data_IF_697465809660
#
_entry.id   IF_697465809660
#
_cell.length_a   1.000
_cell.length_b   1.000
_cell.length_c   1.000
_cell.angle_alpha   90.00
_cell.angle_beta   90.00
_cell.angle_gamma   90.00
#
_symmetry.space_group_name_H-M   'P 1'
#
loop_
_entity.id
_entity.type
_entity.pdbx_description
1 polymer ?
#
# COMPACT_ATOMS: atom_id res chain seq x y z
N UNK A 1 5.12 -29.18 22.75
CA UNK A 1 7.14 -28.81 22.62
C UNK A 1 7.70 -28.92 21.54
N UNK A 2 8.35 -27.83 21.39
CA UNK A 2 8.83 -27.16 19.94
C UNK A 2 10.07 -27.83 20.31
N UNK A 3 10.63 -29.42 19.03
CA UNK A 3 11.69 -29.84 18.58
C UNK A 3 12.69 -29.13 17.49
N UNK A 4 13.77 -29.16 18.51
CA UNK A 4 15.34 -27.74 18.09
C UNK A 4 15.96 -28.60 16.77
N UNK A 5 14.97 -28.41 15.11
CA UNK A 5 15.52 -29.20 14.36
C UNK A 5 16.84 -27.67 14.00
N UNK A 6 17.90 -28.41 14.14
CA UNK A 6 19.53 -27.35 13.78
C UNK A 6 19.57 -26.99 12.41
N UNK A 7 18.79 -26.43 11.62
CA UNK A 7 18.75 -25.88 10.34
C UNK A 7 20.21 -25.17 10.84
N UNK A 8 21.51 -25.42 9.69
CA UNK A 8 22.80 -25.06 10.08
C UNK A 8 22.88 -23.44 9.59
N UNK A 9 23.78 -22.74 10.36
CA UNK A 9 23.82 -21.00 9.89
C UNK A 9 24.01 -21.00 7.94
N UNK A 10 24.40 -22.29 7.35
CA UNK A 10 24.30 -22.28 6.25
C UNK A 10 23.09 -21.83 5.36
N UNK A 11 21.65 -22.12 6.06
CA UNK A 11 19.99 -21.75 5.39
C UNK A 11 19.94 -20.81 5.84
N UNK A 12 19.82 -19.85 6.69
CA UNK A 12 19.78 -18.75 7.30
C UNK A 12 20.45 -17.50 6.79
N UNK A 13 21.58 -17.85 6.19
CA UNK A 13 22.18 -17.08 4.96
C UNK A 13 21.84 -17.17 3.53
N UNK A 14 21.10 -18.34 3.51
CA UNK A 14 20.51 -19.49 2.02
C UNK A 14 18.75 -17.75 2.21
N UNK A 15 18.26 -18.43 3.37
CA UNK A 15 16.81 -17.24 3.56
C UNK A 15 17.19 -15.60 3.15
N UNK A 16 17.86 -15.18 4.00
CA UNK A 16 18.73 -13.80 4.51
C UNK A 16 19.15 -13.43 2.57
N UNK A 17 20.03 -13.52 1.71
CA UNK A 17 20.49 -13.34 0.49
C UNK A 17 18.88 -13.68 -0.62
N UNK A 18 18.32 -14.36 -0.27
CA UNK A 18 16.63 -14.45 -1.44
C UNK A 18 15.89 -13.13 -0.65
N UNK A 19 15.90 -12.92 0.61
CA UNK A 19 15.14 -11.72 0.99
C UNK A 19 15.79 -10.70 0.29
N UNK A 20 17.35 -10.40 0.78
CA UNK A 20 18.10 -9.35 0.02
C UNK A 20 17.83 -9.42 -1.81
N UNK A 21 17.38 -10.30 -1.85
CA UNK A 21 17.36 -10.24 -3.76
C UNK A 21 16.11 -9.60 -3.86
N UNK A 22 15.25 -10.06 -2.99
CA UNK A 22 13.67 -9.62 -3.48
C UNK A 22 13.19 -8.36 -2.98
N UNK A 23 14.38 -7.95 -2.00
CA UNK A 23 13.96 -5.96 -1.48
C UNK A 23 15.19 -5.40 -2.72
N UNK A 24 15.96 -5.88 -3.57
CA UNK A 24 16.56 -5.42 -4.17
C UNK A 24 15.86 -5.10 -5.48
N UNK A 25 14.95 -6.21 -5.87
CA UNK A 25 14.30 -6.35 -6.73
C UNK A 25 13.25 -5.20 -6.87
N UNK A 26 12.33 -4.98 -5.74
CA UNK A 26 11.47 -4.49 -4.95
C UNK A 26 11.84 -2.79 -5.35
N UNK A 27 13.26 -2.52 -4.70
CA UNK A 27 13.70 -1.21 -4.78
C UNK A 27 13.62 -0.69 -6.05
N UNK A 28 13.35 -0.92 -7.10
CA UNK A 28 13.00 -0.42 -8.45
C UNK A 28 11.58 0.04 -8.63
N UNK A 29 10.72 -0.15 -8.01
CA UNK A 29 9.29 0.23 -7.82
C UNK A 29 9.07 1.45 -6.69
N UNK A 30 9.61 1.68 -5.96
CA UNK A 30 9.29 2.44 -4.53
C UNK A 30 9.20 4.24 -5.02
N UNK A 31 10.16 4.51 -5.72
CA UNK A 31 9.58 5.87 -6.67
C UNK A 31 8.71 6.02 -7.08
N UNK A 32 8.46 4.71 -8.02
CA UNK A 32 6.92 4.86 -8.78
C UNK A 32 5.89 4.54 -7.55
N UNK A 33 5.76 4.02 -6.66
CA UNK A 33 4.82 3.80 -5.80
C UNK A 33 4.79 4.94 -4.60
N UNK A 34 5.96 5.36 -4.15
CA UNK A 34 5.74 7.13 -3.37
C UNK A 34 5.05 7.79 -4.66
N UNK A 35 5.41 8.34 -5.56
CA UNK A 35 5.08 9.40 -6.30
C UNK A 35 3.34 8.53 -6.35
N UNK A 36 2.86 7.49 -6.79
CA UNK A 36 1.30 7.19 -6.62
C UNK A 36 1.13 7.52 -5.54
N UNK A 37 1.08 7.50 -4.59
CA UNK A 37 1.11 7.62 -2.73
C UNK A 37 0.92 9.14 -2.26
N UNK A 38 2.05 9.99 -2.83
CA UNK A 38 1.63 11.46 -2.44
C UNK A 38 0.55 12.08 -3.90
N UNK A 39 0.39 11.44 -4.97
CA UNK A 39 -1.01 11.62 -5.53
C UNK A 39 -2.59 11.40 -4.61
N UNK A 40 -2.79 9.77 -4.65
CA UNK A 40 -3.86 9.13 -4.43
C UNK A 40 -3.38 9.02 -2.76
N UNK A 41 -2.88 8.63 -2.13
CA UNK A 41 -2.70 8.21 -0.60
C UNK A 41 -1.51 9.04 0.39
N UNK A 42 -1.80 10.19 0.72
CA UNK A 42 -0.65 10.68 0.83
C UNK A 42 0.04 10.16 2.30
N UNK A 43 -0.30 9.61 3.22
CA UNK A 43 -0.60 9.03 4.67
C UNK A 43 0.10 7.76 4.41
N UNK A 44 -0.10 7.40 3.33
CA UNK A 44 0.58 5.74 3.11
C UNK A 44 2.19 5.97 2.00
N UNK A 45 2.15 6.70 2.07
CA UNK A 45 3.00 7.57 0.63
C UNK A 45 4.84 6.89 1.30
N UNK A 46 5.21 7.47 2.64
CA UNK A 46 6.61 7.34 3.19
C UNK A 46 6.76 5.97 4.04
N UNK A 47 5.35 5.34 4.09
CA UNK A 47 5.94 3.81 4.10
C UNK A 47 6.26 2.69 3.18
N UNK A 48 6.44 3.30 1.75
CA UNK A 48 7.25 2.78 0.93
C UNK A 48 8.45 2.43 0.96
N UNK A 49 9.47 3.79 1.35
CA UNK A 49 10.73 3.50 2.13
C UNK A 49 10.89 3.39 2.88
N UNK A 50 10.10 2.38 3.99
CA UNK A 50 10.25 2.04 5.37
C UNK A 50 11.29 2.81 5.83
N UNK A 51 10.70 4.14 5.57
CA UNK A 51 11.50 5.01 6.83
C UNK A 51 10.69 5.51 8.10
N UNK A 52 11.10 5.82 9.05
CA UNK A 52 10.84 6.21 10.17
C UNK A 52 9.54 6.69 9.90
N UNK A 53 8.29 5.52 10.66
CA UNK A 53 6.89 6.69 10.50
C UNK A 53 6.78 7.77 11.40
N UNK A 54 6.67 8.91 10.83
CA UNK A 54 6.86 10.26 11.60
C UNK A 54 5.15 10.47 11.81
N UNK A 55 4.32 10.17 12.49
CA UNK A 55 3.23 10.21 12.89
C UNK A 55 2.79 11.79 13.17
N UNK A 56 1.55 12.35 12.66
CA UNK A 56 0.79 13.30 12.20
C UNK A 56 1.24 14.56 11.76
N UNK A 57 2.10 14.02 10.77
CA UNK A 57 2.65 14.96 9.41
C UNK A 57 1.65 15.53 8.58
N UNK A 58 1.61 16.86 8.35
CA UNK A 58 0.16 17.06 7.00
C UNK A 58 1.73 16.58 5.70
N UNK A 59 0.26 15.86 4.79
CA UNK A 59 1.49 15.37 3.84
C UNK A 59 1.18 15.62 2.40
N UNK A 60 -0.07 16.88 2.57
CA UNK A 60 -0.73 17.31 0.97
C UNK A 60 -0.37 19.06 1.24
N UNK A 61 0.65 19.29 1.86
CA UNK A 61 1.27 21.23 1.34
C UNK A 61 1.33 21.01 0.19
N UNK A 62 1.91 20.36 -0.94
CA UNK A 62 2.21 19.97 -2.08
C UNK A 62 0.75 19.55 -2.92
N UNK A 63 -0.23 18.96 -2.46
CA UNK A 63 -1.13 18.56 -3.02
C UNK A 63 -2.27 19.59 -3.90
N UNK A 64 -2.08 20.14 -4.97
CA UNK A 64 -3.07 20.89 -5.53
C UNK A 64 -3.81 20.61 -5.61
N UNK A 65 -4.26 19.37 -6.26
CA UNK A 65 -5.38 18.96 -6.99
C UNK A 65 -5.77 17.67 -6.12
N UNK A 66 -6.84 17.29 -5.86
CA UNK A 66 -7.71 16.13 -4.38
C UNK A 66 -8.33 15.13 -5.64
N UNK A 67 -8.79 15.41 -6.89
CA UNK A 67 -9.45 14.09 -7.56
C UNK A 67 -8.57 12.54 -8.02
N UNK A 68 -7.30 12.59 -7.63
CA UNK A 68 -7.00 11.33 -7.66
C UNK A 68 -7.23 10.99 -6.56
N UNK A 69 -7.00 11.57 -5.06
CA UNK A 69 -6.98 10.86 -4.05
C UNK A 69 -8.89 10.57 -3.62
N UNK A 70 -9.66 11.21 -4.46
CA UNK A 70 -11.29 10.95 -4.02
C UNK A 70 -11.65 9.77 -4.96
N UNK A 71 -11.28 9.72 -6.06
CA UNK A 71 -11.10 8.77 -7.06
C UNK A 71 -10.53 7.71 -6.53
N UNK A 72 -9.62 7.14 -6.27
CA UNK A 72 -8.99 6.41 -5.49
C UNK A 72 -9.62 5.52 -4.41
N UNK A 73 -10.60 6.54 -3.69
CA UNK A 73 -10.93 6.06 -2.42
C UNK A 73 -13.09 5.75 -2.78
N UNK A 74 -13.16 6.14 -3.87
CA UNK A 74 -14.69 6.12 -4.57
C UNK A 74 -14.40 4.33 -5.15
N UNK A 75 -13.12 4.36 -6.08
CA UNK A 75 -12.92 3.00 -6.65
C UNK A 75 -12.85 1.92 -5.37
N UNK A 76 -11.91 2.31 -4.56
CA UNK A 76 -11.77 1.13 -3.28
C UNK A 76 -13.13 1.08 -3.07
N UNK A 77 -14.31 1.61 -2.27
CA UNK A 77 -15.33 1.96 -1.87
C UNK A 77 -16.20 1.07 -2.87
N UNK A 78 -16.33 1.39 -4.04
CA UNK A 78 -17.16 0.61 -5.21
C UNK A 78 -16.66 -0.61 -5.58
N UNK A 79 -15.47 -1.09 -5.49
CA UNK A 79 -14.96 -2.62 -5.50
C UNK A 79 -15.46 -3.19 -4.42
N UNK A 80 -15.23 -2.77 -3.43
CA UNK A 80 -15.43 -3.67 -2.17
C UNK A 80 -17.15 -3.58 -1.60
N UNK A 81 -17.73 -2.79 -2.04
CA UNK A 81 -19.60 -2.85 -2.20
C UNK A 81 -19.71 -3.96 -3.09
N UNK A 82 -19.17 -3.86 -4.38
CA UNK A 82 -19.72 -4.76 -5.20
C UNK A 82 -19.31 -6.08 -5.32
N UNK A 83 -18.21 -6.35 -4.90
CA UNK A 83 -17.72 -7.78 -4.90
C UNK A 83 -17.81 -8.44 -3.52
N UNK A 84 -17.84 -7.98 -2.45
CA UNK A 84 -17.82 -8.17 -1.33
C UNK A 84 -19.52 -6.97 -0.43
N UNK A 85 -20.51 -7.17 -0.65
CA UNK A 85 -21.23 -6.61 0.15
C UNK A 85 -21.49 -6.93 0.94
N UNK A 86 -21.64 -5.88 2.05
CA UNK A 86 -21.99 -6.05 3.64
C UNK A 86 -23.56 -7.00 3.78
N UNK A 87 -23.38 -7.90 4.87
CA UNK A 87 -25.19 -8.70 4.86
C UNK A 87 -25.64 -9.31 3.60
N UNK A 88 -25.10 -9.97 2.39
CA UNK A 88 -24.83 -10.52 1.42
C UNK A 88 -23.89 -11.70 1.33
N UNK A 89 -24.37 -12.56 0.54
CA UNK A 89 -23.70 -14.28 0.98
C UNK A 89 -22.92 -13.52 -0.42
N UNK A 90 -21.36 -13.57 -0.68
CA UNK A 90 -20.96 -13.13 -1.89
C UNK A 90 -19.87 -14.57 -2.47
N UNK A 91 -20.35 -15.68 -1.74
CA UNK A 91 -19.83 -17.00 -2.37
C UNK A 91 -20.37 -17.52 -1.70
N UNK A 92 -20.02 -18.99 -2.25
CA UNK A 92 -20.80 -20.35 -2.27
C UNK A 92 -19.66 -21.61 -2.53
N UNK A 93 -20.06 -22.60 -1.42
CA UNK A 93 -19.07 -23.88 -1.62
C UNK A 93 -19.99 -24.87 -2.56
N UNK A 94 -19.66 -25.09 -3.61
CA UNK A 94 -19.78 -26.55 -4.83
C UNK A 94 -18.64 -27.76 -4.65
N UNK A 95 -20.00 -28.59 -4.36
CA UNK A 95 -19.12 -29.74 -5.27
C UNK A 95 -18.65 -29.54 -5.78
N UNK A 96 -16.77 -30.11 -6.40
CA UNK A 96 -16.39 -30.12 -7.56
C UNK A 96 -16.91 -31.50 -8.17
N UNK A 97 -17.44 -32.52 -8.01
CA UNK A 97 -18.24 -33.69 -8.85
C UNK A 97 -19.59 -32.94 -8.76
N UNK A 98 -20.11 -32.92 -10.13
CA UNK A 98 -21.54 -32.33 -10.60
C UNK A 98 -22.71 -33.06 -9.66
N UNK A 99 -22.51 -34.49 -9.83
CA UNK A 99 -23.70 -35.66 -9.19
C UNK A 99 -23.51 -35.19 -7.30
N UNK A 100 -22.57 -35.15 -6.97
CA UNK A 100 -22.84 -34.47 -5.37
C UNK A 100 -23.86 -33.56 -5.62
N UNK A 101 -23.82 -32.35 -6.26
CA UNK A 101 -24.62 -31.38 -5.96
C UNK A 101 -26.17 -31.59 -6.30
N UNK A 102 -26.63 -32.66 -6.57
CA UNK A 102 -27.54 -33.58 -6.50
C UNK A 102 -28.41 -34.25 -5.34
N UNK A 103 -27.28 -34.32 -4.60
CA UNK A 103 -27.62 -34.98 -3.15
C UNK A 103 -28.16 -33.69 -2.12
N UNK A 104 -29.59 -34.04 -1.31
CA UNK A 104 -30.01 -33.04 -0.58
C UNK A 104 -28.93 -32.81 0.65
N UNK A 105 -28.29 -33.65 1.32
CA UNK A 105 -27.70 -34.04 2.18
C UNK A 105 -26.75 -32.83 2.30
N UNK A 106 -25.66 -32.95 1.02
CA UNK A 106 -24.15 -32.30 0.28
C UNK A 106 -24.58 -31.30 0.09
N UNK A 107 -26.06 -30.66 -0.30
CA UNK A 107 -26.26 -29.16 -0.17
C UNK A 107 -26.83 -28.65 1.10
N UNK A 108 -26.99 -29.48 1.60
CA UNK A 108 -27.62 -28.66 3.38
C UNK A 108 -26.15 -28.43 4.20
N UNK A 109 -25.06 -29.65 3.89
CA UNK A 109 -23.75 -29.49 4.23
C UNK A 109 -23.03 -28.36 3.19
N UNK A 110 -23.00 -27.97 2.44
CA UNK A 110 -22.26 -26.78 1.76
C UNK A 110 -23.19 -25.44 2.05
N UNK A 111 -23.89 -25.39 2.29
CA UNK A 111 -25.17 -24.60 2.33
C UNK A 111 -24.93 -23.64 4.15
N UNK A 112 -24.69 -24.91 5.17
CA UNK A 112 -24.29 -24.44 6.12
C UNK A 112 -23.05 -24.09 6.42
N UNK A 113 -22.07 -24.86 5.75
CA UNK A 113 -20.40 -24.39 5.89
C UNK A 113 -20.42 -23.05 4.95
N UNK A 114 -21.04 -22.71 3.73
CA UNK A 114 -21.29 -21.52 3.44
C UNK A 114 -21.62 -20.35 4.54
N UNK A 115 -22.77 -20.47 5.45
CA UNK A 115 -23.63 -19.86 6.24
C UNK A 115 -22.19 -19.25 7.68
N UNK A 116 -21.53 -20.21 7.95
CA UNK A 116 -20.86 -20.68 8.92
C UNK A 116 -19.66 -19.62 9.27
N UNK A 117 -18.97 -19.68 7.14
CA UNK A 117 -17.56 -19.11 6.95
C UNK A 117 -18.40 -17.17 6.54
N UNK A 118 -19.32 -17.23 5.92
CA UNK A 118 -19.84 -15.77 5.88
C UNK A 118 -19.85 -15.20 7.51
N UNK A 119 -20.46 -16.01 8.41
CA UNK A 119 -20.77 -15.31 9.83
C UNK A 119 -19.24 -15.45 10.07
N UNK A 120 -18.72 -15.83 10.27
CA UNK A 120 -16.94 -15.75 10.94
C UNK A 120 -16.07 -14.66 10.06
N UNK A 121 -16.45 -14.55 9.06
CA UNK A 121 -15.76 -13.00 8.24
C UNK A 121 -16.49 -11.52 8.86
N UNK A 122 -17.99 -11.99 9.15
CA UNK A 122 -18.33 -10.87 9.27
C UNK A 122 -18.08 -10.40 10.77
N UNK A 123 -17.98 -11.15 11.78
CA UNK A 123 -17.96 -10.81 13.20
C UNK A 123 -16.33 -10.92 13.22
N UNK A 124 -15.59 -10.93 12.37
CA UNK A 124 -14.16 -10.42 12.02
C UNK A 124 -13.88 -9.56 11.79
N UNK A 125 -12.61 -8.75 11.97
CA UNK A 125 -12.47 -7.75 11.42
C UNK A 125 -12.09 -7.32 10.04
N UNK A 126 -12.58 -8.28 9.25
CA UNK A 126 -11.47 -8.42 7.31
C UNK A 126 -12.35 -7.28 7.00
N UNK A 127 -13.47 -6.40 6.92
CA UNK A 127 -13.96 -5.39 6.52
C UNK A 127 -13.32 -4.26 5.95
N UNK A 128 -12.32 -4.28 7.58
CA UNK A 128 -11.89 -3.10 7.66
C UNK A 128 -10.30 -3.37 7.17
N UNK A 129 -9.24 -4.30 6.93
CA UNK A 129 -8.22 -4.69 6.63
C UNK A 129 -9.08 -5.03 5.19
N UNK A 130 -9.64 -5.29 4.20
CA UNK A 130 -9.65 -5.97 3.14
C UNK A 130 -10.16 -4.17 2.18
N UNK A 131 -10.47 -3.19 2.93
CA UNK A 131 -10.71 -1.91 2.27
C UNK A 131 -9.14 -1.35 2.19
N UNK A 132 -8.58 -1.88 3.21
CA UNK A 132 -7.01 -1.47 3.38
C UNK A 132 -6.17 -1.81 2.35
N UNK A 133 -6.94 -2.98 1.73
CA UNK A 133 -5.95 -4.18 0.72
C UNK A 133 -6.49 -3.95 -0.45
N UNK A 134 -7.26 -3.40 -0.44
CA UNK A 134 -8.13 -2.83 -2.32
C UNK A 134 -7.51 -1.56 -1.89
N UNK A 135 -7.60 -0.48 -1.58
CA UNK A 135 -7.10 0.78 -1.59
C UNK A 135 -5.03 0.81 -1.86
N UNK A 136 -4.78 -0.06 -1.30
CA UNK A 136 -3.29 -0.75 -1.52
C UNK A 136 -3.23 -0.99 -2.84
N UNK A 137 -4.32 -2.43 -3.26
CA UNK A 137 -3.70 -2.41 -4.88
C UNK A 137 -4.36 -1.45 -6.03
N UNK A 138 -5.07 -0.75 -5.46
CA UNK A 138 -5.58 0.53 -6.61
C UNK A 138 -4.13 1.81 -6.45
N UNK A 139 -3.71 2.25 -5.57
CA UNK A 139 -2.91 3.34 -5.17
C UNK A 139 -1.08 2.52 -5.52
N UNK A 140 -1.09 1.41 -5.28
CA UNK A 140 0.37 0.63 -5.33
C UNK A 140 0.47 -0.37 -6.33
N UNK A 141 -0.52 -0.83 -6.79
CA UNK A 141 -0.56 -1.92 -7.86
C UNK A 141 -0.42 -3.33 -7.07
N UNK A 142 -0.31 -2.97 -5.71
CA UNK A 142 -0.58 -4.43 -4.83
C UNK A 142 -1.06 -4.46 -3.66
N UNK A 143 -1.64 -5.27 -3.31
CA UNK A 143 -2.41 -5.17 -2.23
C UNK A 143 -1.94 -6.41 -1.02
N UNK A 144 -2.00 -6.56 -0.08
CA UNK A 144 -1.25 -7.79 0.76
C UNK A 144 -1.98 -7.77 1.96
N UNK A 145 -2.97 -8.77 2.15
CA UNK A 145 -3.87 -9.05 3.76
C UNK A 145 -3.74 -10.86 3.67
N UNK A 146 -2.86 -10.76 4.82
CA UNK A 146 -2.76 -12.14 6.00
C UNK A 146 -4.27 -12.70 6.48
N UNK A 147 -4.35 -13.93 6.65
CA UNK A 147 -5.24 -14.23 7.95
C UNK A 147 -4.41 -14.96 9.13
N UNK A 148 -5.10 -15.32 10.04
CA UNK A 148 -4.48 -15.62 11.11
C UNK A 148 -5.55 -16.19 12.19
N UNK A 149 -5.43 -17.52 12.71
CA UNK A 149 -6.55 -18.37 13.95
C UNK A 149 -6.26 -17.67 15.01
N UNK A 150 -6.34 -16.86 16.11
CA UNK A 150 -6.05 -16.03 17.14
C UNK A 150 -6.94 -17.06 18.24
N UNK A 151 -6.39 -17.40 19.19
CA UNK A 151 -7.71 -18.33 20.16
C UNK A 151 -8.88 -18.92 19.05
N UNK A 152 -10.01 -18.48 19.58
CA UNK A 152 -11.14 -18.75 18.63
C UNK A 152 -11.57 -17.81 17.45
N UNK A 153 -10.67 -16.70 17.63
CA UNK A 153 -10.93 -16.06 16.09
C UNK A 153 -9.94 -15.67 15.08
N UNK A 154 -10.83 -15.38 14.00
CA UNK A 154 -9.94 -15.47 12.71
C UNK A 154 -9.60 -13.67 12.78
N UNK A 155 -8.18 -13.73 12.63
CA UNK A 155 -7.52 -12.21 12.72
C UNK A 155 -7.08 -11.95 11.21
N UNK A 156 -7.80 -10.89 10.37
CA UNK A 156 -7.39 -10.76 9.16
C UNK A 156 -6.17 -9.41 9.42
N UNK A 157 -5.39 -8.98 8.48
CA UNK A 157 -4.10 -8.29 8.80
C UNK A 157 -3.73 -7.23 7.48
N UNK A 158 -4.00 -6.40 6.96
CA UNK A 158 -3.38 -5.64 5.52
C UNK A 158 -1.82 -5.42 6.10
N UNK A 159 -1.22 -5.70 4.82
CA UNK A 159 0.16 -5.49 5.49
C UNK A 159 0.19 -3.87 4.27
N UNK A 160 1.32 -3.34 4.65
CA UNK A 160 1.60 -2.28 3.87
C UNK A 160 2.68 -2.56 2.65
N UNK A 161 2.60 -2.80 1.57
CA UNK A 161 3.48 -2.90 0.37
C UNK A 161 4.79 -2.27 0.73
N UNK A 162 4.81 -1.46 1.60
CA UNK A 162 6.12 -0.95 2.24
C UNK A 162 7.07 -2.30 3.04
N UNK A 163 6.56 -2.99 3.33
CA UNK A 163 7.28 -4.21 4.33
C UNK A 163 7.10 -6.02 3.61
N UNK A 164 7.06 -5.61 2.46
CA UNK A 164 6.49 -6.93 1.48
C UNK A 164 7.28 -7.19 0.74
N UNK A 165 7.97 -8.07 0.45
CA UNK A 165 8.49 -8.43 -1.13
C UNK A 165 8.09 -10.40 -1.30
N UNK A 166 8.35 -10.74 -2.73
CA UNK A 166 8.34 -12.02 -3.19
C UNK A 166 8.72 -12.43 -3.50
N UNK A 167 8.94 -13.46 -4.10
CA UNK A 167 9.33 -14.63 -5.00
C UNK A 167 8.01 -15.30 -5.57
N UNK A 168 7.94 -15.48 -6.90
CA UNK A 168 7.15 -16.48 -8.07
C UNK A 168 7.93 -17.73 -8.15
N UNK A 169 6.69 -18.70 -7.78
CA UNK A 169 7.33 -19.85 -8.66
C UNK A 169 6.81 -20.35 -10.14
N UNK A 170 7.80 -21.56 -10.66
CA UNK A 170 7.98 -21.40 -12.29
C UNK A 170 6.73 -21.33 -13.08
N UNK A 171 5.38 -21.19 -12.26
CA UNK A 171 4.11 -20.51 -13.16
C UNK A 171 3.89 -19.41 -13.34
N UNK A 172 4.90 -18.43 -12.27
CA UNK A 172 4.50 -16.93 -12.08
C UNK A 172 3.25 -16.80 -10.96
N UNK A 173 3.27 -17.66 -10.57
CA UNK A 173 2.33 -17.72 -8.80
C UNK A 173 3.48 -17.16 -8.05
N UNK A 174 2.81 -16.26 -6.62
CA UNK A 174 3.36 -15.78 -5.55
C UNK A 174 3.62 -17.03 -4.72
N UNK A 175 4.33 -17.65 -4.23
CA UNK A 175 4.77 -18.91 -3.29
C UNK A 175 5.14 -18.51 -2.41
N UNK A 176 6.27 -17.80 -2.25
CA UNK A 176 7.54 -17.28 -1.23
C UNK A 176 6.86 -15.90 -0.79
N UNK A 177 6.80 -15.19 0.64
CA UNK A 177 6.15 -13.82 0.76
C UNK A 177 7.85 -13.29 1.94
N UNK A 178 8.43 -12.53 1.98
CA UNK A 178 9.31 -12.04 3.02
C UNK A 178 8.30 -10.99 3.36
N UNK A 179 8.13 -11.00 4.60
CA UNK A 179 7.74 -9.74 5.36
C UNK A 179 8.05 -8.94 6.28
N UNK A 180 9.39 -7.71 5.92
CA UNK A 180 10.21 -7.11 7.19
C UNK A 180 9.59 -6.20 8.67
N UNK A 181 9.63 -6.45 9.82
CA UNK A 181 9.00 -6.32 10.89
C UNK A 181 9.99 -5.63 11.77
N UNK A 182 9.49 -4.20 11.82
CA UNK A 182 10.48 -3.65 13.27
C UNK A 182 9.87 -3.69 14.68
N UNK A 183 10.06 -4.66 15.24
CA UNK A 183 10.02 -4.89 16.94
C UNK A 183 10.75 -3.93 17.53
N UNK A 184 10.17 -3.05 18.57
CA UNK A 184 10.69 -2.59 19.51
C UNK A 184 11.26 -3.84 20.41
N UNK A 185 12.03 -3.96 21.57
CA UNK A 185 12.33 -4.97 22.48
C UNK A 185 11.31 -5.39 23.10
N UNK A 186 10.66 -4.43 24.10
CA UNK A 186 9.35 -4.88 24.48
C UNK A 186 8.60 -5.70 23.39
N UNK A 187 8.04 -5.18 22.32
CA UNK A 187 7.46 -5.97 21.18
C UNK A 187 7.92 -7.38 20.70
N UNK A 188 9.02 -7.13 20.57
CA UNK A 188 9.70 -8.73 20.36
C UNK A 188 9.32 -9.96 21.67
N UNK A 189 10.00 -8.93 23.17
CA UNK A 189 9.26 -9.95 24.19
C UNK A 189 8.44 -10.69 24.17
N UNK A 190 6.77 -9.64 24.08
CA UNK A 190 5.61 -10.19 23.86
C UNK A 190 5.15 -11.62 22.53
N UNK A 191 5.84 -10.71 21.12
CA UNK A 191 5.60 -12.04 20.22
C UNK A 191 6.23 -13.44 20.35
N UNK A 192 7.15 -12.83 20.78
CA UNK A 192 8.39 -14.41 20.74
C UNK A 192 8.95 -14.99 22.09
N UNK A 193 8.34 -14.23 23.20
CA UNK A 193 8.99 -14.73 24.35
C UNK A 193 10.06 -14.07 24.81
N UNK A 194 11.01 -13.88 25.77
CA UNK A 194 12.53 -13.57 25.93
C UNK A 194 13.02 -14.55 26.08
N UNK A 195 13.16 -15.61 25.97
CA UNK A 195 13.82 -16.95 25.94
C UNK A 195 14.46 -17.21 24.63
N UNK A 196 13.39 -17.08 24.02
CA UNK A 196 13.78 -17.13 21.91
C UNK A 196 14.18 -16.47 21.91
N UNK A 197 14.93 -14.84 22.07
CA UNK A 197 15.33 -13.75 21.79
C UNK A 197 16.90 -13.60 21.27
N UNK A 198 16.61 -12.59 20.08
CA UNK A 198 18.05 -12.84 19.93
C UNK A 198 19.75 -11.96 20.99
N UNK A 199 20.62 -11.76 20.69
CA UNK A 199 21.40 -11.87 21.99
C UNK A 199 21.81 -10.01 21.99
N UNK A 200 21.60 -9.57 21.13
CA UNK A 200 21.33 -8.18 21.22
C UNK A 200 20.23 -7.62 21.78
N UNK A 201 19.17 -8.56 21.25
CA UNK A 201 17.87 -7.32 21.78
C UNK A 201 17.54 -8.68 23.28
N UNK A 202 18.24 -9.21 23.82
CA UNK A 202 18.16 -9.68 25.45
C UNK A 202 18.92 -8.72 26.02
N UNK A 203 20.17 -8.41 25.54
CA UNK A 203 21.37 -6.81 26.12
C UNK A 203 20.60 -5.88 26.23
N UNK A 204 19.48 -5.51 25.25
CA UNK A 204 18.92 -4.15 25.14
C UNK A 204 17.36 -4.17 26.43
N UNK A 205 17.33 -5.56 26.27
CA UNK A 205 16.08 -5.38 27.72
C UNK A 205 16.55 -5.48 29.17
N UNK A 206 17.96 -6.64 28.58
CA UNK A 206 18.48 -6.03 30.19
C UNK A 206 19.00 -4.81 30.87
N UNK A 207 18.99 -4.03 29.52
CA UNK A 207 19.76 -2.42 30.02
C UNK A 207 18.15 -1.47 29.87
N UNK A 208 17.06 -2.30 30.48
CA UNK A 208 16.04 -1.20 30.30
C UNK A 208 15.84 -0.09 28.99
N UNK A 209 16.34 -0.99 27.53
CA UNK A 209 16.05 -0.05 26.72
C UNK A 209 15.14 -0.98 25.91
N UNK A 210 13.69 -0.43 26.27
CA UNK A 210 12.41 -1.38 25.73
C UNK A 210 11.79 -0.78 24.26
N UNK A 211 12.29 0.35 24.13
CA UNK A 211 11.55 1.30 22.60
C UNK A 211 12.84 0.89 21.56
N UNK A 212 14.29 0.20 21.75
CA UNK A 212 15.44 -0.14 20.65
C UNK A 212 14.66 -1.08 19.85
N UNK A 213 14.79 -0.81 18.43
CA UNK A 213 13.61 -1.57 17.57
C UNK A 213 14.66 -2.03 16.92
N UNK A 214 14.84 -3.61 16.49
CA UNK A 214 15.45 -4.43 16.14
C UNK A 214 14.42 -4.74 14.53
N UNK A 215 15.21 -5.37 13.71
CA UNK A 215 14.87 -5.55 12.25
C UNK A 215 14.40 -7.39 12.37
N UNK A 216 13.55 -7.70 12.16
CA UNK A 216 13.08 -9.03 11.65
C UNK A 216 12.53 -9.18 10.45
N UNK A 217 13.15 -10.69 9.94
CA UNK A 217 11.92 -11.11 8.17
C UNK A 217 11.45 -11.92 9.18
N UNK A 218 9.87 -12.25 8.54
CA UNK A 218 8.88 -13.35 8.60
C UNK A 218 9.23 -13.86 7.07
N UNK A 219 9.75 -15.08 6.91
CA UNK A 219 10.01 -15.74 5.39
C UNK A 219 8.83 -17.04 5.40
N UNK A 220 8.04 -16.97 4.61
CA UNK A 220 7.04 -17.70 4.19
C UNK A 220 7.47 -18.42 2.76
N UNK A 221 7.38 -19.64 2.81
CA UNK A 221 7.72 -20.19 1.53
C UNK A 221 7.04 -21.70 1.71
N UNK A 222 7.03 -22.17 0.25
CA UNK A 222 7.58 -24.14 0.90
C UNK A 222 7.95 -24.31 0.94
N UNK A 223 7.91 -25.50 1.54
CA UNK A 223 9.01 -26.62 2.70
C UNK A 223 9.17 -27.58 1.92
N UNK A 224 9.99 -27.91 1.53
CA UNK A 224 11.17 -29.02 1.08
C UNK A 224 10.54 -30.15 1.74
N UNK A 225 10.36 -30.11 3.08
CA UNK A 225 11.03 -31.41 3.87
C UNK A 225 9.30 -31.17 4.70
N UNK A 226 8.27 -31.40 3.55
CA UNK A 226 6.84 -31.27 4.20
C UNK A 226 7.06 -33.10 4.27
N UNK A 227 6.00 -33.24 5.21
CA UNK A 227 5.61 -34.97 5.68
C UNK A 227 4.74 -34.81 6.11
N UNK A 228 3.75 -35.40 5.18
CA UNK A 228 2.49 -35.72 6.12
C UNK A 228 2.02 -36.65 7.08
N UNK A 229 2.84 -37.10 7.59
CA UNK A 229 2.92 -38.22 8.83
C UNK A 229 2.73 -37.63 10.10
N UNK A 230 3.22 -36.79 9.67
CA UNK A 230 3.92 -35.49 10.62
C UNK A 230 3.19 -34.36 11.17
N UNK A 231 2.40 -34.26 12.35
CA UNK A 231 1.51 -33.41 12.67
C UNK A 231 2.19 -32.31 13.77
N UNK A 232 3.76 -31.91 13.79
CA UNK A 232 4.36 -31.05 13.86
C UNK A 232 4.21 -29.45 12.93
N UNK A 233 4.41 -28.88 13.76
CA UNK A 233 4.07 -27.29 13.14
C UNK A 233 5.33 -27.10 12.47
N UNK A 234 6.52 -27.57 11.97
CA UNK A 234 7.69 -27.83 11.16
C UNK A 234 7.56 -28.27 10.32
N UNK A 235 6.38 -28.90 10.04
CA UNK A 235 6.55 -30.33 8.86
C UNK A 235 4.65 -30.12 7.74
N UNK A 236 4.97 -28.82 8.39
CA UNK A 236 3.61 -28.18 7.33
C UNK A 236 4.58 -27.93 5.69
N UNK A 237 2.96 -27.94 4.87
CA UNK A 237 3.22 -27.48 3.27
C UNK A 237 4.08 -25.85 3.09
N UNK A 238 3.89 -25.29 3.94
CA UNK A 238 4.37 -23.57 3.88
C UNK A 238 5.14 -23.57 5.15
N UNK A 239 6.91 -23.03 5.38
CA UNK A 239 7.56 -23.38 6.70
C UNK A 239 7.20 -21.62 6.67
N UNK A 240 7.20 -21.75 7.72
CA UNK A 240 7.45 -19.91 8.59
C UNK A 240 8.67 -19.91 9.47
N UNK A 241 9.25 -19.20 8.91
CA UNK A 241 10.70 -18.81 9.92
C UNK A 241 10.74 -17.28 9.74
N UNK A 242 11.21 -16.96 11.35
CA UNK A 242 11.28 -14.98 11.79
C UNK A 242 12.54 -15.09 11.99
N UNK A 243 13.58 -14.60 11.28
CA UNK A 243 15.23 -14.16 11.62
C UNK A 243 15.09 -12.92 11.65
N UNK A 244 16.08 -12.50 13.25
CA UNK A 244 16.62 -11.60 13.59
C UNK A 244 17.20 -11.08 12.25
N UNK A 245 17.64 -9.88 12.01
CA UNK A 245 18.34 -9.78 10.75
C UNK A 245 19.82 -9.19 11.40
N UNK A 246 20.28 -8.53 11.98
CA UNK A 246 21.55 -8.09 13.15
C UNK A 246 22.28 -9.36 13.40
N UNK A 247 21.70 -10.53 14.36
CA UNK A 247 22.37 -11.64 14.65
C UNK A 247 22.42 -12.20 13.66
N UNK A 248 21.38 -12.68 12.71
CA UNK A 248 21.35 -13.95 11.97
C UNK A 248 20.55 -14.87 12.48
N UNK A 249 20.25 -14.69 13.37
CA UNK A 249 19.16 -15.51 14.41
C UNK A 249 17.96 -16.30 14.18
N UNK A 250 18.02 -17.27 14.17
CA UNK A 250 16.26 -17.65 13.93
C UNK A 250 15.49 -17.45 15.39
N UNK A 251 14.61 -17.11 15.62
CA UNK A 251 13.74 -16.35 16.95
C UNK A 251 12.65 -17.49 17.07
N UNK A 252 11.94 -18.03 15.47
CA UNK A 252 10.57 -18.61 15.61
C UNK A 252 10.57 -19.60 14.29
N UNK A 253 10.03 -20.81 14.21
CA UNK A 253 9.58 -21.30 13.40
C UNK A 253 8.09 -22.05 13.52
N UNK A 254 7.43 -22.27 12.21
CA UNK A 254 6.67 -22.82 12.30
C UNK A 254 5.78 -23.24 10.93
N UNK A 255 4.73 -23.31 10.71
CA UNK A 255 4.40 -23.43 9.34
C UNK A 255 2.88 -23.45 9.32
N UNK A 256 2.21 -23.18 8.00
CA UNK A 256 1.06 -23.47 7.48
C UNK A 256 0.45 -24.49 6.67
N UNK A 257 -0.82 -25.15 6.69
CA UNK A 257 -0.74 -25.71 5.68
C UNK A 257 -1.40 -25.07 4.44
N UNK A 258 -1.80 -24.31 4.06
CA UNK A 258 -1.84 -23.23 2.77
C UNK A 258 -1.17 -21.49 3.33
N UNK A 259 -0.42 -21.17 1.85
CA UNK A 259 0.11 -19.78 2.28
C UNK A 259 -0.64 -18.54 2.84
N UNK A 260 -0.33 -18.41 3.79
CA UNK A 260 -1.61 -17.38 4.96
C UNK A 260 -1.46 -15.99 4.14
N UNK A 261 -0.98 -15.17 3.40
CA UNK A 261 -0.65 -13.93 2.65
C UNK A 261 -1.27 -14.28 1.47
N UNK A 262 -2.37 -13.71 1.31
CA UNK A 262 -3.41 -13.24 -0.21
C UNK A 262 -2.81 -11.84 -0.92
N UNK A 263 -1.67 -11.84 -2.14
CA UNK A 263 -1.36 -11.13 -2.64
C UNK A 263 -1.95 -10.43 -3.91
N UNK A 264 -3.04 -9.76 -3.57
CA UNK A 264 -3.47 -8.86 -4.86
C UNK A 264 -2.86 -8.00 -5.72
N UNK A 265 -2.95 -8.28 -7.10
CA UNK A 265 -2.38 -7.67 -8.04
C UNK A 265 -3.26 -6.85 -8.95
N UNK A 266 -3.76 -5.54 -9.04
CA UNK A 266 -4.49 -5.38 -9.97
C UNK A 266 -4.56 -5.57 -11.70
N UNK A 267 -3.17 -4.93 -11.74
CA UNK A 267 -2.84 -5.46 -13.43
C UNK A 267 -1.46 -5.61 -13.18
N UNK A 268 -0.92 -7.01 -14.12
CA UNK A 268 0.42 -7.62 -13.98
C UNK A 268 1.25 -7.34 -15.69
N UNK A 269 1.80 -6.35 -15.70
CA UNK A 269 3.07 -6.60 -16.94
C UNK A 269 3.59 -7.71 -17.20
N UNK A 270 3.65 -8.37 -18.05
CA UNK A 270 4.62 -9.30 -18.39
C UNK A 270 6.01 -9.17 -17.93
N UNK A 271 6.74 -10.27 -17.09
CA UNK A 271 7.65 -10.58 -16.53
C UNK A 271 7.97 -9.76 -14.96
N UNK A 272 6.72 -9.04 -14.73
CA UNK A 272 7.15 -8.46 -13.25
C UNK A 272 5.93 -8.74 -12.28
N UNK A 273 7.06 -8.55 -11.05
CA UNK A 273 6.23 -9.69 -10.05
C UNK A 273 4.85 -8.70 -9.15
N UNK A 274 5.34 -7.27 -9.36
CA UNK A 274 4.54 -6.26 -8.49
C UNK A 274 3.39 -5.80 -9.80
N UNK A 275 2.36 -5.92 -8.94
CA UNK A 275 1.02 -5.44 -9.84
C UNK A 275 0.96 -3.70 -10.26
N UNK A 276 -0.08 -2.88 -11.19
CA UNK A 276 0.44 -2.17 -11.55
C UNK A 276 -1.21 -1.44 -11.19
N UNK A 277 -1.54 -0.46 -10.07
CA UNK A 277 -2.61 0.23 -9.54
C UNK A 277 -3.05 0.97 -10.85
N UNK A 278 -4.57 1.68 -10.85
CA UNK A 278 -4.57 3.20 -11.44
C UNK A 278 -3.79 4.43 -11.29
N UNK A 279 -3.61 4.19 -9.94
CA UNK A 279 -2.65 5.44 -9.59
C UNK A 279 -1.02 5.82 -10.53
N UNK A 280 -0.55 4.36 -10.77
CA UNK A 280 0.14 4.00 -11.29
C UNK A 280 -0.11 4.54 -12.51
N UNK A 281 -0.79 3.47 -13.16
CA UNK A 281 -0.95 3.83 -14.74
C UNK A 281 -1.52 5.23 -15.25
N UNK A 282 -2.43 5.96 -14.62
CA UNK A 282 -2.81 7.21 -14.68
C UNK A 282 -1.69 8.32 -14.02
N UNK A 283 -0.45 7.78 -13.59
CA UNK A 283 0.23 8.88 -13.04
C UNK A 283 0.82 10.18 -14.02
N UNK A 284 0.99 9.81 -15.13
CA UNK A 284 1.58 11.30 -15.59
C UNK A 284 0.23 12.18 -15.79
N UNK A 285 -1.03 11.97 -16.06
CA UNK A 285 -2.28 12.95 -16.12
C UNK A 285 -2.84 13.43 -14.78
N UNK A 286 -2.39 12.78 -13.37
CA UNK A 286 -2.05 13.06 -11.91
C UNK A 286 -1.38 14.16 -11.81
N UNK A 287 -0.22 13.95 -12.65
CA UNK A 287 0.70 14.79 -12.27
C UNK A 287 0.87 16.28 -13.12
N UNK A 288 0.45 16.12 -14.14
CA UNK A 288 -0.40 17.23 -15.40
C UNK A 288 -1.07 18.14 -14.69
N UNK A 289 -2.67 17.28 -14.29
CA UNK A 289 -3.99 17.89 -13.44
C UNK A 289 -2.90 18.89 -12.19
N UNK A 290 -2.10 18.06 -11.28
CA UNK A 290 -1.52 19.27 -10.10
C UNK A 290 -0.95 20.12 -10.65
N UNK A 291 -0.05 19.87 -11.39
CA UNK A 291 0.65 21.44 -11.82
C UNK A 291 -0.17 22.08 -12.75
N UNK A 292 -1.30 22.10 -13.34
CA UNK A 292 -2.36 22.86 -13.73
C UNK A 292 -3.14 23.23 -12.80
N UNK A 293 -3.21 22.61 -12.19
CA UNK A 293 -4.36 23.73 -10.65
C UNK A 293 -3.41 24.56 -10.03
N UNK A 294 -2.20 23.76 -9.79
CA UNK A 294 -1.52 24.99 -9.09
C UNK A 294 -1.01 26.39 -9.90
N UNK A 295 -0.31 26.27 -11.17
CA UNK A 295 -0.58 27.75 -12.11
C UNK A 295 -2.30 27.96 -12.64
N UNK A 296 -2.77 27.61 -12.24
CA UNK A 296 -4.46 28.21 -12.27
C UNK A 296 -4.72 28.90 -10.88
N UNK A 297 -4.20 28.61 -10.03
CA UNK A 297 -4.25 28.81 -8.58
C UNK A 297 -3.73 30.36 -8.52
N UNK A 298 -2.14 30.40 -8.97
CA UNK A 298 -1.14 31.53 -9.33
C UNK A 298 -1.96 32.18 -10.15
N UNK A 299 -2.03 32.09 -11.50
CA UNK A 299 -2.65 32.87 -11.99
C UNK A 299 -3.92 33.98 -11.65
N UNK A 300 -5.10 32.79 -10.87
CA UNK A 300 -6.12 33.62 -10.36
C UNK A 300 -5.99 34.79 -8.40
N UNK A 301 -4.46 34.29 -8.53
CA UNK A 301 -4.21 35.24 -7.28
C UNK A 301 -3.75 36.75 -8.20
N UNK A 302 -3.02 36.77 -9.47
CA UNK A 302 -2.48 37.76 -9.77
C UNK A 302 -3.33 38.32 -10.70
N UNK A 303 -4.38 37.77 -10.69
CA UNK A 303 -6.36 38.17 -11.67
C UNK A 303 -6.48 39.34 -10.02
N UNK A 304 -6.94 38.35 -8.75
CA UNK A 304 -7.49 39.19 -7.73
C UNK A 304 -6.94 39.99 -7.01
N UNK A 305 -4.95 40.06 -7.03
CA UNK A 305 -3.95 40.93 -6.31
C UNK A 305 -3.12 41.11 -7.21
N UNK A 306 -3.15 42.02 -8.01
CA UNK A 306 -2.29 42.58 -9.36
C UNK A 306 -1.63 43.02 -8.67
N UNK A 307 -0.14 42.81 -9.40
CA UNK A 307 0.86 44.04 -8.78
C UNK A 307 0.53 45.44 -8.88
N UNK A 308 1.09 46.08 -7.89
CA UNK A 308 0.75 47.28 -8.46
C UNK A 308 2.07 48.23 -8.61
N UNK A 309 1.84 49.59 -9.71
CA UNK A 309 2.94 50.21 -9.95
C UNK A 309 3.04 51.65 -9.38
N UNK A 310 4.27 52.15 -8.88
CA UNK A 310 4.53 53.10 -8.11
C UNK A 310 5.42 53.26 -8.65
N UNK A 311 5.38 55.10 -8.80
CA UNK A 311 6.60 56.13 -9.53
C UNK A 311 7.35 56.30 -8.46
N UNK A 312 9.06 55.81 -8.93
CA UNK A 312 9.84 56.27 -7.77
C UNK A 312 11.19 56.96 -9.05
N UNK A 313 11.71 57.93 -8.14
CA UNK A 313 13.47 58.71 -8.76
C UNK A 313 14.47 57.69 -8.62
N UNK A 314 14.50 56.41 -7.98
CA UNK A 314 15.30 55.54 -7.84
C UNK A 314 16.07 54.68 -9.11
N UNK A 315 16.73 54.06 -8.81
CA UNK A 315 17.36 52.51 -9.75
C UNK A 315 16.02 51.86 -10.11
N UNK A 316 15.92 51.55 -11.58
CA UNK A 316 15.42 50.57 -12.03
C UNK A 316 15.57 49.03 -11.54
N UNK A 317 15.13 48.53 -10.38
CA UNK A 317 14.96 47.09 -10.14
C UNK A 317 14.50 46.01 -10.86
N UNK A 318 14.92 44.58 -10.93
CA UNK A 318 13.67 43.59 -11.69
C UNK A 318 12.64 43.78 -11.37
N UNK A 319 11.68 44.25 -12.57
CA UNK A 319 10.51 43.95 -12.29
C UNK A 319 9.47 42.48 -11.55
N UNK A 320 9.13 43.06 -9.84
CA UNK A 320 8.47 42.28 -9.05
C UNK A 320 6.80 41.86 -9.90
N UNK A 321 6.89 40.49 -10.39
CA UNK A 321 5.55 39.85 -10.79
C UNK A 321 4.55 39.03 -10.64
N UNK A 322 4.74 38.87 -9.16
CA UNK A 322 4.57 37.95 -8.30
C UNK A 322 3.12 38.79 -7.33
N UNK A 323 1.71 37.91 -7.51
CA UNK A 323 0.65 38.41 -7.08
C UNK A 323 1.30 39.59 -5.56
N UNK A 324 0.65 41.16 -5.92
CA UNK A 324 0.67 42.10 -4.65
C UNK A 324 2.23 42.47 -4.89
N UNK A 325 2.85 42.37 -5.97
CA UNK A 325 4.17 42.58 -6.07
C UNK A 325 3.87 44.46 -6.48
N UNK A 326 5.35 45.20 -6.06
CA UNK A 326 5.38 46.67 -6.41
C UNK A 326 6.25 46.73 -7.34
N UNK A 327 5.79 47.29 -8.76
CA UNK A 327 7.07 47.74 -9.76
C UNK A 327 7.24 49.17 -9.82
N UNK A 328 8.48 49.76 -9.54
CA UNK A 328 8.76 50.80 -9.64
C UNK A 328 8.95 51.62 -10.85
N UNK A 329 8.84 52.29 -11.11
CA UNK A 329 8.66 53.12 -12.98
C UNK A 329 9.05 53.88 -12.05
N UNK A 330 9.99 54.85 -13.32
CA UNK A 330 10.64 56.54 -13.39
C UNK A 330 9.63 57.07 -14.00
N UNK A 331 8.99 58.44 -13.63
CA UNK A 331 8.49 59.51 -13.80
C UNK A 331 8.53 59.52 -15.42
N UNK A 332 7.61 59.36 -16.28
CA UNK A 332 7.38 59.76 -18.31
C UNK A 332 8.12 58.35 -18.80
N UNK A 333 8.30 57.29 -17.73
CA UNK A 333 8.60 55.60 -19.10
C UNK A 333 7.22 54.77 -19.03
N UNK A 334 7.28 54.66 -20.35
CA UNK A 334 6.39 53.91 -20.64
C UNK A 334 6.29 52.51 -19.65
N UNK A 335 5.23 52.46 -19.59
CA UNK A 335 4.32 51.45 -18.51
C UNK A 335 4.80 49.80 -18.75
N UNK A 336 5.54 48.98 -17.93
CA UNK A 336 5.69 48.24 -18.44
C UNK A 336 4.32 46.63 -18.96
N UNK A 337 3.78 46.74 -20.23
CA UNK A 337 2.75 46.08 -20.61
C UNK A 337 2.85 44.46 -20.57
N UNK A 338 2.48 43.45 -20.17
CA UNK A 338 2.70 42.44 -19.89
C UNK A 338 1.88 41.83 -21.54
N UNK A 339 3.28 41.03 -22.38
CA UNK A 339 2.77 40.32 -23.77
C UNK A 339 1.36 40.02 -23.94
N UNK A 340 0.24 40.76 -24.19
CA UNK A 340 -0.90 39.70 -24.54
C UNK A 340 -0.83 38.64 -25.44
N UNK A 341 -0.40 37.53 -24.50
CA UNK A 341 -0.52 36.54 -25.54
C UNK A 341 -2.11 35.85 -26.29
N UNK A 342 -2.94 36.15 -25.84
CA UNK A 342 -4.65 35.97 -26.35
C UNK A 342 -5.17 34.96 -25.41
N UNK A 343 -4.49 34.52 -24.01
CA UNK A 343 -4.68 33.42 -23.52
C UNK A 343 -5.59 33.57 -22.22
N UNK A 344 -6.92 33.15 -22.29
CA UNK A 344 -8.07 33.54 -21.53
C UNK A 344 -7.77 32.49 -20.39
N UNK A 345 -7.67 32.85 -18.78
CA UNK A 345 -7.76 32.11 -17.46
C UNK A 345 -9.61 31.36 -17.60
N UNK A 346 -10.42 31.79 -18.09
CA UNK A 346 -11.96 31.18 -18.37
C UNK A 346 -11.39 29.07 -19.14
N UNK A 347 -10.27 29.45 -20.33
CA UNK A 347 -10.03 28.11 -20.92
C UNK A 347 -9.07 27.38 -20.38
N UNK A 348 -8.81 27.94 -19.40
CA UNK A 348 -7.64 26.86 -18.46
C UNK A 348 -8.66 26.26 -17.22
N UNK A 349 -10.08 26.96 -16.88
CA UNK A 349 -10.77 26.32 -16.60
C UNK A 349 -11.36 24.88 -16.54
N UNK A 350 -11.59 24.94 -17.99
CA UNK A 350 -12.41 24.04 -18.55
C UNK A 350 -11.38 22.65 -19.09
N UNK A 351 -10.40 23.29 -19.45
CA UNK A 351 -9.37 22.19 -19.64
C UNK A 351 -9.06 21.32 -18.64
N UNK A 352 -8.90 22.44 -17.62
CA UNK A 352 -8.71 21.48 -15.83
C UNK A 352 -10.08 20.48 -15.50
N UNK A 353 -10.64 20.98 -15.93
CA UNK A 353 -11.89 20.07 -15.46
C UNK A 353 -12.41 19.03 -16.37
N UNK A 354 -12.14 18.74 -17.56
CA UNK A 354 -11.76 18.21 -18.96
C UNK A 354 -10.72 17.09 -18.37
N UNK A 355 -9.83 17.38 -17.54
CA UNK A 355 -8.67 16.54 -17.03
C UNK A 355 -9.27 16.11 -16.07
N UNK A 356 -9.58 16.19 -15.24
CA UNK A 356 -10.10 16.22 -13.55
C UNK A 356 -11.05 14.72 -14.16
N UNK A 357 -11.97 14.86 -15.34
CA UNK A 357 -13.08 13.87 -16.13
C UNK A 357 -11.98 12.54 -16.49
N UNK A 358 -10.70 12.61 -17.45
CA UNK A 358 -9.92 11.67 -17.66
C UNK A 358 -9.25 10.94 -16.83
N UNK A 359 -8.67 11.64 -15.34
CA UNK A 359 -8.45 10.83 -13.95
C UNK A 359 -9.27 10.14 -13.31
N UNK A 360 -10.92 10.73 -12.95
CA UNK A 360 -12.39 10.30 -12.97
C UNK A 360 -12.32 8.98 -13.31
N UNK A 361 -11.99 8.73 -14.91
CA UNK A 361 -12.47 7.62 -15.73
C UNK A 361 -11.53 6.61 -15.69
N UNK A 362 -9.75 6.95 -15.82
CA UNK A 362 -9.10 6.16 -15.51
C UNK A 362 -8.97 4.95 -14.09
N UNK A 363 -9.95 5.37 -13.05
CA UNK A 363 -10.54 5.05 -11.75
C UNK A 363 -11.88 4.26 -11.83
N UNK A 364 -12.11 4.20 -12.86
CA UNK A 364 -13.70 3.49 -13.41
C UNK A 364 -14.89 4.25 -12.49
N UNK A 365 -14.29 6.01 -12.05
CA UNK A 365 -15.51 6.34 -10.90
C UNK A 365 -17.10 6.56 -11.36
N UNK A 366 -17.58 6.22 -12.85
CA UNK A 366 -18.81 6.29 -14.06
C UNK A 366 -19.41 5.23 -13.41
N UNK A 367 -18.53 4.07 -13.45
CA UNK A 367 -18.76 2.84 -12.89
C UNK A 367 -19.58 2.65 -11.23
N UNK A 368 -19.11 3.11 -10.69
CA UNK A 368 -19.52 3.24 -8.82
C UNK A 368 -20.53 4.25 -8.49
N UNK A 369 -20.58 5.40 -9.59
CA UNK A 369 -21.67 6.40 -8.89
C UNK A 369 -22.72 5.92 -9.04
N UNK A 370 -23.30 4.64 -9.89
CA UNK A 370 -24.22 4.14 -9.55
C UNK A 370 -24.90 3.44 -8.62
N UNK A 371 -24.21 2.87 -7.66
CA UNK A 371 -24.16 2.85 -6.04
C UNK A 371 -24.86 3.29 -5.08
N UNK A 372 -24.59 5.11 -6.05
CA UNK A 372 -25.56 6.47 -5.07
C UNK A 372 -26.28 6.61 -5.07
N UNK A 373 -27.55 5.80 -6.06
CA UNK A 373 -28.63 5.72 -6.65
C UNK A 373 -29.63 5.17 -5.52
#
# INVERSE_FOLDING_TARGET
MAENVRVGKTDVDKILRRYDDAKSRRTKYNSLMEEAGFYAWPNAQDMVRNANQTEGLLRTTELYDSTALMAAYRMTSGIFTYLMPVGAKWFEFVAQLHNLNQNPEMQEWLSTATALVHKEIWRSNFQREMFITIRSMIVFGTGVISVEKVGDEIVFKSHHIGFMFFDNNSRGEIDTVYRQIFYTARQAAQEFGEENLSSSVKKALAAGNHEEKSEYVHCVAPNADFDSSKFSSTSKRVKSVYINIEDKTIIKRGGFDELPYFVARFSLAPQEIMGRGPAIEYLPEIKMLNRMKRTFIEAAEKVVNPALMVEDDGVIGQPVTSAGGMIYIRAGAQFPQALDTGTSVALNAEVIRDQQQVVKDGFFNSLFRTFEG
#
